data_IF_278617818705
#
_entry.id   IF_278617818705
#
_cell.length_a   1.000
_cell.length_b   1.000
_cell.length_c   1.000
_cell.angle_alpha   90.00
_cell.angle_beta   90.00
_cell.angle_gamma   90.00
#
_symmetry.space_group_name_H-M   'P 1'
#
loop_
_entity.id
_entity.type
_entity.pdbx_description
1 polymer ?
#
# COMPACT_ATOMS: atom_id res chain seq x y z
N UNK A 1 -0.40 -7.62 40.71
CA UNK A 1 0.35 -8.28 39.17
C UNK A 1 -0.24 -7.03 38.86
N UNK A 2 0.81 -5.95 38.08
CA UNK A 2 0.31 -4.22 37.81
C UNK A 2 0.72 -4.85 36.10
N UNK A 3 -0.78 -4.24 35.33
CA UNK A 3 -1.04 -3.98 33.81
C UNK A 3 0.01 -3.35 33.51
N UNK A 4 1.34 -3.75 33.21
CA UNK A 4 2.16 -2.83 32.34
C UNK A 4 1.61 -3.06 30.73
N UNK A 5 0.55 -1.46 30.93
CA UNK A 5 0.26 -1.20 29.68
C UNK A 5 1.40 -0.93 28.69
N UNK A 6 1.69 -1.85 27.51
CA UNK A 6 2.86 -2.31 26.81
C UNK A 6 2.80 -0.64 26.29
N UNK A 7 3.97 0.10 26.85
CA UNK A 7 4.04 1.61 25.85
C UNK A 7 4.29 1.49 24.26
N UNK A 8 3.01 2.07 23.58
CA UNK A 8 2.93 1.88 22.04
C UNK A 8 4.32 2.56 21.51
N UNK A 9 5.39 1.73 21.07
CA UNK A 9 6.61 1.78 20.44
C UNK A 9 6.56 2.76 19.38
N UNK A 10 5.17 2.58 18.48
CA UNK A 10 5.33 3.27 16.90
C UNK A 10 5.81 4.78 17.51
N UNK A 11 6.52 5.17 16.48
CA UNK A 11 6.70 6.39 15.84
C UNK A 11 5.48 7.12 14.82
N UNK A 12 4.23 6.36 14.37
CA UNK A 12 3.07 6.86 14.11
C UNK A 12 1.95 6.12 14.25
N UNK A 13 0.79 6.86 14.40
CA UNK A 13 -0.18 6.16 14.43
C UNK A 13 -0.89 5.17 12.83
N UNK A 14 -1.32 4.07 13.54
CA UNK A 14 -1.78 3.39 12.10
C UNK A 14 -3.34 3.43 12.42
N UNK A 15 -3.81 3.42 11.07
CA UNK A 15 -5.49 3.45 10.89
C UNK A 15 -5.50 1.95 10.47
N UNK A 16 -6.78 1.09 10.52
CA UNK A 16 -7.14 0.25 10.43
C UNK A 16 -7.62 0.66 9.00
N UNK A 17 -7.00 0.05 7.72
CA UNK A 17 -7.91 0.37 6.47
C UNK A 17 -7.33 -0.59 5.38
N UNK A 18 -8.78 -1.18 5.13
CA UNK A 18 -8.65 -2.23 3.82
C UNK A 18 -8.34 -1.74 2.54
N UNK A 19 -7.68 -1.71 2.07
CA UNK A 19 -7.15 -1.02 0.97
C UNK A 19 -7.14 -2.05 -0.14
N UNK A 20 -6.94 -2.27 -1.72
CA UNK A 20 -6.06 -2.85 -2.42
C UNK A 20 -4.76 -2.55 -3.10
N UNK A 21 -3.93 -3.62 -2.41
CA UNK A 21 -2.51 -3.18 -3.03
C UNK A 21 -1.82 -4.32 -3.75
N UNK A 22 -1.10 -3.73 -5.01
CA UNK A 22 -0.46 -4.33 -5.86
C UNK A 22 1.56 -4.65 -5.46
N UNK A 23 1.80 -5.59 -4.97
CA UNK A 23 3.06 -5.57 -4.79
C UNK A 23 4.12 -6.42 -5.81
N UNK A 24 5.60 -6.42 -5.38
CA UNK A 24 6.17 -7.41 -6.05
C UNK A 24 7.78 -7.17 -5.28
N UNK A 25 8.22 -8.50 -5.30
CA UNK A 25 9.93 -8.59 -5.10
C UNK A 25 11.10 -7.89 -5.59
N UNK A 26 11.71 -6.74 -5.24
CA UNK A 26 12.67 -5.80 -6.06
C UNK A 26 13.93 -6.83 -5.81
N UNK A 27 14.08 -7.10 -4.72
CA UNK A 27 15.47 -6.87 -3.76
C UNK A 27 15.52 -8.06 -2.78
N UNK A 28 16.18 -9.14 -2.73
CA UNK A 28 15.98 -9.92 -1.92
C UNK A 28 17.34 -10.57 -1.46
N UNK A 29 17.88 -10.83 -0.62
CA UNK A 29 19.29 -11.23 -0.49
C UNK A 29 19.03 -13.09 -0.51
N UNK A 30 17.55 -13.83 -0.63
CA UNK A 30 17.65 -14.97 -0.56
C UNK A 30 16.76 -15.19 -1.77
N UNK A 31 16.12 -14.64 -2.64
CA UNK A 31 14.93 -15.01 -3.27
C UNK A 31 15.77 -13.94 -4.81
N UNK A 32 15.33 -14.68 -5.69
CA UNK A 32 15.69 -13.16 -7.49
C UNK A 32 13.87 -12.67 -7.24
N UNK A 33 14.29 -11.30 -7.62
CA UNK A 33 13.51 -10.47 -8.31
C UNK A 33 12.04 -11.11 -8.67
N UNK A 34 11.31 -10.45 -8.60
CA UNK A 34 10.01 -11.02 -9.09
C UNK A 34 9.53 -10.07 -10.04
N UNK A 35 8.72 -10.44 -11.41
CA UNK A 35 8.46 -9.83 -12.25
C UNK A 35 7.19 -9.53 -12.26
N UNK A 36 6.35 -10.74 -12.21
CA UNK A 36 4.68 -10.08 -12.15
C UNK A 36 4.34 -9.74 -10.90
N UNK A 37 3.17 -8.82 -11.02
CA UNK A 37 2.46 -8.51 -9.63
C UNK A 37 1.59 -9.15 -9.06
N UNK A 38 1.83 -9.10 -7.74
CA UNK A 38 1.12 -10.17 -6.55
C UNK A 38 -0.21 -8.83 -6.15
N UNK A 39 -1.65 -9.56 -6.03
CA UNK A 39 -2.46 -8.75 -5.36
C UNK A 39 -2.81 -8.95 -3.81
N UNK A 40 -2.89 -7.68 -3.61
CA UNK A 40 -3.74 -7.99 -1.31
C UNK A 40 -4.13 -7.46 -1.36
N UNK A 41 -4.71 -6.82 -0.06
CA UNK A 41 -5.47 -6.34 0.78
C UNK A 41 -4.32 -5.42 1.95
N UNK A 42 -4.55 -4.35 2.43
CA UNK A 42 -3.89 -3.69 3.71
C UNK A 42 -4.70 -4.41 4.55
N UNK A 43 -4.35 -4.67 6.10
CA UNK A 43 -4.94 -4.51 7.18
C UNK A 43 -4.69 -3.33 7.74
N UNK A 44 -4.10 -2.67 8.33
CA UNK A 44 -3.55 -1.62 8.57
C UNK A 44 -2.46 -0.43 7.93
N UNK A 45 -2.20 1.18 8.21
CA UNK A 45 -1.02 1.86 7.02
C UNK A 45 -1.34 3.03 8.60
N UNK A 46 0.00 3.30 8.30
CA UNK A 46 0.11 4.45 8.33
C UNK A 46 1.30 5.46 7.86
N UNK A 47 1.64 6.65 8.01
CA UNK A 47 2.50 7.96 7.07
C UNK A 47 3.84 6.88 7.03
N UNK A 48 4.65 5.92 7.56
CA UNK A 48 5.42 5.30 7.40
C UNK A 48 5.68 4.19 7.10
N UNK A 49 4.40 3.28 6.60
CA UNK A 49 4.24 2.45 6.34
C UNK A 49 2.58 1.77 6.64
N UNK A 50 2.76 0.15 6.04
CA UNK A 50 1.81 -0.70 6.23
C UNK A 50 1.52 -2.05 6.73
N UNK A 51 0.67 -2.79 6.45
CA UNK A 51 0.36 -3.76 6.88
C UNK A 51 -0.29 -4.53 5.82
N UNK A 52 0.01 -5.95 5.53
CA UNK A 52 -0.70 -6.20 4.65
C UNK A 52 -0.76 -8.15 4.36
N UNK A 53 -1.33 -8.87 4.13
CA UNK A 53 -1.58 -10.35 4.32
C UNK A 53 -0.89 -10.86 2.36
N UNK A 54 0.04 -11.93 2.67
CA UNK A 54 0.97 -12.24 1.60
C UNK A 54 0.61 -13.80 1.21
N UNK A 55 0.38 -14.45 0.83
CA UNK A 55 0.15 -15.84 -0.04
C UNK A 55 2.26 -16.59 0.03
N UNK A 56 3.45 -15.24 -0.19
CA UNK A 56 4.80 -15.97 -0.09
C UNK A 56 5.10 -15.26 1.36
N UNK A 57 5.99 -16.13 1.77
CA UNK A 57 7.13 -15.59 2.91
C UNK A 57 8.11 -14.46 2.45
N UNK A 58 7.89 -13.13 2.79
CA UNK A 58 9.34 -12.52 2.58
C UNK A 58 10.21 -12.32 3.65
N UNK A 59 11.50 -12.33 3.44
CA UNK A 59 12.23 -12.37 4.50
C UNK A 59 12.45 -11.09 4.96
N UNK A 60 12.76 -10.22 6.48
CA UNK A 60 12.67 -9.33 6.94
C UNK A 60 14.26 -8.64 6.11
N UNK A 61 13.97 -7.45 5.48
CA UNK A 61 15.25 -6.52 4.91
C UNK A 61 14.92 -6.83 2.95
N UNK A 62 14.31 -7.45 2.92
CA UNK A 62 13.44 -7.42 1.41
C UNK A 62 12.62 -6.07 0.58
N UNK A 63 12.90 -5.73 -0.60
CA UNK A 63 12.72 -4.81 -1.00
C UNK A 63 11.78 -5.02 -1.60
N UNK A 64 10.34 -4.74 -1.56
CA UNK A 64 9.35 -4.91 -2.27
C UNK A 64 8.84 -3.28 -3.04
N UNK A 65 8.54 -3.30 -4.40
CA UNK A 65 7.79 -2.56 -4.87
C UNK A 65 6.09 -2.39 -4.55
N UNK A 66 5.80 -1.11 -4.18
CA UNK A 66 4.29 -1.20 -3.88
C UNK A 66 3.47 -0.18 -4.79
N UNK A 67 2.28 -0.65 -4.53
CA UNK A 67 1.42 0.17 -4.97
C UNK A 67 0.43 0.14 -4.14
N UNK A 68 -0.50 1.19 -3.73
CA UNK A 68 -1.34 1.61 -2.98
C UNK A 68 -3.00 2.05 -3.73
N UNK A 69 -4.02 1.04 -4.03
CA UNK A 69 -5.25 1.15 -4.80
C UNK A 69 -6.25 2.39 -4.07
N UNK A 70 -6.79 3.39 -4.21
CA UNK A 70 -8.05 3.64 -3.98
C UNK A 70 -8.95 3.47 -5.14
N UNK A 71 -10.08 3.14 -4.58
CA UNK A 71 -11.19 2.38 -5.54
C UNK A 71 -11.15 3.92 -6.71
N UNK A 72 -11.66 3.60 -8.12
CA UNK A 72 -11.80 4.89 -9.07
C UNK A 72 -10.46 5.76 -9.88
N UNK A 73 -9.22 5.21 -9.54
CA UNK A 73 -8.08 6.16 -9.78
C UNK A 73 -6.75 6.82 -9.25
N UNK A 74 -7.21 6.96 -8.10
CA UNK A 74 -6.19 7.73 -7.23
C UNK A 74 -5.55 6.27 -6.19
N UNK A 75 -4.07 6.47 -6.56
CA UNK A 75 -2.72 5.68 -6.62
C UNK A 75 -2.83 6.29 -4.76
N UNK A 76 -2.32 6.20 -3.78
CA UNK A 76 -2.36 6.74 -2.38
C UNK A 76 -0.69 6.78 -2.22
N UNK A 77 -0.25 5.27 -2.71
CA UNK A 77 1.38 5.20 -2.09
C UNK A 77 2.05 4.44 -3.43
N UNK A 78 2.91 4.94 -4.20
CA UNK A 78 3.85 4.23 -5.36
C UNK A 78 5.05 4.30 -5.57
N UNK A 79 5.94 3.17 -4.69
CA UNK A 79 7.17 3.36 -4.51
C UNK A 79 7.56 2.37 -4.00
N UNK A 80 9.00 2.33 -3.11
CA UNK A 80 9.62 1.22 -2.79
C UNK A 80 9.32 0.80 -0.98
N UNK A 81 9.26 0.06 -0.20
CA UNK A 81 9.10 -0.36 0.95
C UNK A 81 10.26 -1.55 1.03
N UNK A 82 10.58 -1.27 2.59
CA UNK A 82 11.47 -2.23 3.41
C UNK A 82 10.21 -3.18 4.18
N UNK A 83 10.57 -4.52 4.08
CA UNK A 83 10.53 -5.79 4.87
C UNK A 83 10.78 -6.01 6.22
N UNK A 84 9.78 -5.14 7.43
CA UNK A 84 10.46 -5.29 8.70
C UNK A 84 9.66 -6.10 9.79
N UNK A 85 8.45 -6.59 9.63
CA UNK A 85 7.89 -7.86 10.01
C UNK A 85 7.66 -8.90 8.73
N UNK A 86 7.59 -10.29 9.10
CA UNK A 86 7.47 -10.95 8.77
C UNK A 86 6.08 -12.26 9.60
N UNK A 87 5.03 -12.13 9.90
CA UNK A 87 4.30 -13.14 10.79
C UNK A 87 3.72 -14.29 10.17
N UNK A 88 4.00 -15.82 10.27
CA UNK A 88 2.94 -16.68 9.94
C UNK A 88 2.10 -16.78 10.58
N UNK A 89 0.62 -16.90 10.24
CA UNK A 89 -0.66 -16.61 11.32
C UNK A 89 -1.07 -18.14 11.34
N UNK A 90 -1.12 -18.60 12.89
CA UNK A 90 -1.47 -20.02 12.83
C UNK A 90 -2.81 -20.30 12.48
N UNK A 91 -2.54 -21.15 11.77
CA UNK A 91 -4.05 -22.08 10.79
C UNK A 91 -4.91 -21.34 9.50
N UNK A 92 -3.75 -20.38 8.95
CA UNK A 92 -3.94 -19.64 7.86
C UNK A 92 -2.39 -19.79 7.02
N UNK A 93 -3.13 -20.27 5.28
CA UNK A 93 -2.17 -20.50 4.55
C UNK A 93 -1.24 -18.98 4.24
N UNK A 94 -1.14 -17.88 5.00
CA UNK A 94 -0.84 -16.58 4.87
C UNK A 94 -0.28 -16.05 5.55
N UNK A 95 0.89 -15.15 5.33
CA UNK A 95 2.05 -14.31 6.05
C UNK A 95 1.79 -13.23 6.44
N UNK A 96 1.55 -12.18 7.57
CA UNK A 96 1.28 -10.85 7.67
C UNK A 96 2.82 -10.29 7.93
N UNK A 97 2.52 -9.45 6.81
CA UNK A 97 3.80 -8.69 6.06
C UNK A 97 3.86 -7.21 6.72
N UNK A 98 4.70 -6.87 7.61
CA UNK A 98 5.06 -5.28 7.94
C UNK A 98 5.54 -4.62 7.01
N UNK A 99 5.55 -3.59 6.44
CA UNK A 99 6.51 -3.11 5.72
C UNK A 99 6.72 -1.34 5.81
N UNK A 100 7.97 -0.82 5.70
CA UNK A 100 8.30 0.89 6.07
C UNK A 100 8.72 1.26 4.92
N UNK A 101 7.80 2.34 4.14
CA UNK A 101 8.14 3.00 3.17
C UNK A 101 9.72 3.55 3.14
N UNK A 102 10.31 3.44 1.78
CA UNK A 102 11.69 3.68 1.84
C UNK A 102 11.43 5.31 1.30
N UNK A 103 11.51 6.05 2.52
CA UNK A 103 11.56 7.10 1.68
C UNK A 103 12.97 7.97 0.57
N UNK A 104 12.66 7.98 -0.68
CA UNK A 104 13.27 8.08 -1.50
C UNK A 104 13.49 9.68 -1.27
N UNK A 105 14.04 10.82 -1.23
CA UNK A 105 14.10 11.91 -1.44
C UNK A 105 13.28 12.43 -2.27
N UNK A 106 12.59 12.95 -1.79
CA UNK A 106 10.95 13.40 -2.60
C UNK A 106 11.73 13.77 -4.06
N UNK A 107 11.39 13.13 -5.32
CA UNK A 107 11.28 13.80 -6.50
C UNK A 107 10.18 14.04 -6.33
N UNK A 108 10.17 15.76 -6.29
CA UNK A 108 9.55 17.10 -6.12
C UNK A 108 8.33 15.91 -7.00
N UNK A 109 6.51 15.29 -6.87
CA UNK A 109 5.60 15.62 -8.18
C UNK A 109 5.64 16.19 -8.86
N UNK A 110 6.03 16.25 -9.49
CA UNK A 110 5.51 17.12 -11.09
C UNK A 110 4.15 17.08 -11.36
N UNK A 111 3.32 16.91 -10.49
CA UNK A 111 1.98 16.55 -10.75
C UNK A 111 1.50 17.71 -11.56
N UNK A 112 2.05 17.91 -13.23
CA UNK A 112 0.97 17.99 -14.44
C UNK A 112 -0.26 17.34 -13.88
N UNK A 113 -0.93 17.34 -13.32
CA UNK A 113 -2.16 16.97 -13.07
C UNK A 113 -2.96 18.11 -14.50
N UNK A 114 -3.27 17.41 -15.14
CA UNK A 114 -3.88 17.69 -16.07
C UNK A 114 -5.33 18.31 -15.66
N UNK A 115 -5.63 19.41 -15.55
CA UNK A 115 -6.69 19.85 -14.83
C UNK A 115 -7.83 19.21 -16.06
N UNK A 116 -8.57 18.84 -15.21
CA UNK A 116 -10.08 18.30 -15.83
C UNK A 116 -10.48 19.33 -16.08
N UNK A 117 -10.57 19.62 -17.37
CA UNK A 117 -11.27 20.63 -18.22
C UNK A 117 -12.76 20.97 -17.60
N UNK A 118 -13.69 21.12 -17.07
CA UNK A 118 -14.87 21.18 -16.53
C UNK A 118 -15.50 21.29 -17.82
N UNK A 119 -15.41 20.57 -18.89
CA UNK A 119 -16.27 20.81 -20.45
C UNK A 119 -16.90 19.96 -21.12
N UNK A 120 -18.09 19.37 -19.73
CA UNK A 120 -19.21 18.97 -20.68
C UNK A 120 -20.11 19.16 -19.16
N UNK A 121 -20.51 20.14 -19.11
CA UNK A 121 -21.78 21.10 -18.89
C UNK A 121 -22.61 20.28 -20.40
N UNK A 122 -24.26 20.24 -20.46
CA UNK A 122 -25.24 20.31 -21.78
C UNK A 122 -24.64 18.55 -22.14
N UNK A 123 -25.33 17.50 -21.58
CA UNK A 123 -26.02 16.43 -22.88
C UNK A 123 -27.04 15.89 -21.91
N UNK A 124 -27.94 16.83 -21.19
CA UNK A 124 -29.34 16.33 -20.80
C UNK A 124 -30.31 17.17 -21.44
N UNK A 125 -30.15 18.36 -22.12
CA UNK A 125 -31.72 19.00 -22.62
C UNK A 125 -31.84 19.01 -23.59
N UNK A 126 -31.53 17.78 -24.80
CA UNK A 126 -31.92 17.74 -25.84
C UNK A 126 -33.08 16.28 -25.78
N UNK A 127 -33.94 16.20 -24.92
CA UNK A 127 -34.68 15.05 -24.88
C UNK A 127 -35.90 15.26 -24.51
N UNK A 128 -36.44 15.85 -24.58
CA UNK A 128 -37.54 16.78 -23.83
C UNK A 128 -38.26 18.27 -24.53
N UNK A 129 -38.44 17.87 -25.52
CA UNK A 129 -39.36 18.50 -26.99
C UNK A 129 -38.88 17.48 -28.12
N UNK A 130 -40.51 17.32 -27.85
CA UNK A 130 -41.08 16.04 -28.96
C UNK A 130 -42.24 15.88 -28.83
#
# INVERSE_FOLDING_TARGET
MVNRVAEDRRQAVRAKRILSIQYRLVESKHRKPEKDWHLSTTQDMSVLGLSFLSDAAYAIGDCIELKVIMSGVLDIYNGLAKVVRAERKKGAAYYLMGVKFVSDKAKPRTRKAKAYTAGTRNRLYKVSKK
#
